data_IF_222133133330
#
_entry.id   IF_222133133330
#
_cell.length_a   1.000
_cell.length_b   1.000
_cell.length_c   1.000
_cell.angle_alpha   90.00
_cell.angle_beta   90.00
_cell.angle_gamma   90.00
#
_symmetry.space_group_name_H-M   'P 1'
#
loop_
_entity.id
_entity.type
_entity.pdbx_description
1 polymer ?
#
# COMPACT_ATOMS: atom_id res chain seq x y z
N UNK A 1 -2.02 -2.04 -15.91
CA UNK A 1 -2.27 -1.14 -14.72
C UNK A 1 -3.67 -0.27 -14.58
N UNK A 2 -5.03 -0.51 -14.20
CA UNK A 2 -5.68 1.25 -14.22
C UNK A 2 -5.32 1.85 -13.03
N UNK A 3 -5.03 3.23 -13.42
CA UNK A 3 -4.59 4.08 -12.38
C UNK A 3 -6.04 5.17 -12.15
N UNK A 4 -6.43 5.29 -10.61
CA UNK A 4 -7.56 6.12 -10.46
C UNK A 4 -7.18 7.76 -10.69
N UNK A 5 -7.89 8.28 -11.31
CA UNK A 5 -7.57 9.89 -11.63
C UNK A 5 -7.59 10.71 -10.46
N UNK A 6 -6.62 11.09 -9.99
CA UNK A 6 -7.02 11.71 -8.73
C UNK A 6 -6.93 13.44 -8.75
N UNK A 7 -6.91 14.27 -10.06
CA UNK A 7 -7.04 15.26 -10.23
C UNK A 7 -6.62 15.83 -11.64
N UNK A 8 -6.13 16.78 -12.34
CA UNK A 8 -5.43 17.17 -13.33
C UNK A 8 -4.56 18.22 -13.08
N UNK A 9 -3.08 17.62 -13.78
CA UNK A 9 -2.26 18.53 -13.38
C UNK A 9 -2.64 19.65 -14.78
N UNK A 10 -1.96 20.72 -14.30
CA UNK A 10 -2.38 22.12 -15.02
C UNK A 10 -0.84 22.15 -15.76
N UNK A 11 0.03 21.86 -14.71
CA UNK A 11 1.74 22.52 -15.80
C UNK A 11 1.78 21.32 -17.25
N UNK A 12 1.45 20.25 -16.88
CA UNK A 12 1.71 18.82 -17.65
C UNK A 12 0.23 18.72 -19.09
N UNK A 13 -0.86 19.18 -18.46
CA UNK A 13 -2.00 19.28 -19.28
C UNK A 13 -2.29 17.67 -19.37
N UNK A 14 -2.55 17.31 -18.50
CA UNK A 14 -2.81 15.64 -18.41
C UNK A 14 -3.27 15.38 -16.54
N UNK A 15 -4.20 14.37 -16.64
CA UNK A 15 -4.65 13.63 -15.36
C UNK A 15 -3.74 13.80 -14.89
N UNK A 16 -3.79 14.32 -13.67
CA UNK A 16 -3.12 14.01 -12.67
C UNK A 16 -3.16 12.66 -11.56
N UNK A 17 -2.23 11.77 -11.55
CA UNK A 17 -2.03 10.39 -10.99
C UNK A 17 -1.50 10.57 -9.91
N UNK A 18 -2.17 10.11 -8.51
CA UNK A 18 -1.30 10.11 -7.51
C UNK A 18 -2.11 10.82 -6.34
N UNK A 19 -2.49 10.15 -4.91
CA UNK A 19 -3.09 10.27 -3.75
C UNK A 19 -4.74 10.47 -3.94
N UNK A 20 -5.52 9.66 -3.15
CA UNK A 20 -6.53 9.59 -3.20
C UNK A 20 -7.10 10.85 -2.31
N UNK A 21 -7.63 11.93 -3.29
CA UNK A 21 -7.95 13.19 -2.37
C UNK A 21 -9.74 12.72 -2.11
N UNK A 22 -10.32 12.18 -2.68
CA UNK A 22 -11.59 11.94 -2.65
C UNK A 22 -12.08 10.41 -2.96
N UNK A 23 -12.85 9.94 -1.93
CA UNK A 23 -13.27 8.35 -1.82
C UNK A 23 -14.28 8.69 -2.96
N UNK A 24 -15.33 9.19 -3.14
CA UNK A 24 -15.57 9.25 -4.27
C UNK A 24 -15.51 8.84 -5.73
N UNK A 25 -13.97 9.26 -6.01
CA UNK A 25 -13.59 8.90 -7.12
C UNK A 25 -12.88 7.88 -6.94
N UNK A 26 -12.24 7.56 -6.35
CA UNK A 26 -12.02 5.62 -5.96
C UNK A 26 -12.80 5.04 -6.38
N UNK A 27 -14.39 5.09 -5.48
CA UNK A 27 -15.61 4.38 -5.70
C UNK A 27 -16.15 4.43 -7.41
N UNK A 28 -15.90 5.84 -8.03
CA UNK A 28 -16.70 5.58 -9.53
C UNK A 28 -15.39 4.86 -10.24
N UNK A 29 -14.72 5.09 -9.66
CA UNK A 29 -13.60 4.86 -10.96
C UNK A 29 -13.23 3.19 -10.92
N UNK A 30 -13.62 2.54 -9.78
CA UNK A 30 -13.73 0.99 -9.80
C UNK A 30 -15.21 0.57 -10.05
N UNK A 31 -16.35 1.34 -9.51
CA UNK A 31 -17.52 0.53 -10.21
C UNK A 31 -17.14 1.20 -11.28
N UNK A 32 -17.16 1.90 -12.67
CA UNK A 32 -16.71 2.25 -13.79
C UNK A 32 -16.57 1.21 -14.59
N UNK A 33 -15.29 0.80 -13.74
CA UNK A 33 -13.99 -0.45 -14.33
C UNK A 33 -14.93 -2.23 -14.55
N UNK A 34 -15.85 -1.91 -13.26
CA UNK A 34 -16.53 -3.13 -13.17
C UNK A 34 -17.55 -3.46 -14.48
N UNK A 35 -18.01 -2.36 -14.20
CA UNK A 35 -19.25 -1.98 -15.43
C UNK A 35 -18.71 -2.38 -17.08
N UNK A 36 -17.50 -1.78 -17.33
CA UNK A 36 -17.05 -1.36 -18.26
C UNK A 36 -16.50 -3.12 -19.06
N UNK A 37 -16.17 -3.97 -17.68
CA UNK A 37 -16.13 -5.39 -18.26
C UNK A 37 -17.01 -6.53 -17.62
N UNK A 38 -18.24 -5.91 -17.23
CA UNK A 38 -19.63 -6.74 -17.53
C UNK A 38 -19.71 -7.56 -18.57
N UNK A 39 -19.34 -9.14 -17.89
CA UNK A 39 -20.02 -10.14 -18.71
C UNK A 39 -18.65 -10.72 -18.72
N UNK A 40 -17.60 -10.17 -18.23
CA UNK A 40 -16.24 -11.21 -18.47
C UNK A 40 -16.08 -11.80 -17.31
N UNK A 41 -15.85 -13.53 -17.98
CA UNK A 41 -15.07 -13.86 -16.38
C UNK A 41 -14.41 -13.89 -15.93
N UNK A 42 -13.99 -14.68 -14.61
CA UNK A 42 -12.49 -14.40 -14.27
C UNK A 42 -11.82 -13.06 -14.30
N UNK A 43 -12.96 -12.08 -14.12
CA UNK A 43 -12.63 -10.57 -13.86
C UNK A 43 -12.52 -10.05 -12.67
N UNK A 44 -11.36 -10.13 -11.94
CA UNK A 44 -11.46 -9.17 -10.32
C UNK A 44 -10.63 -7.62 -10.36
N UNK A 45 -11.01 -6.80 -9.00
CA UNK A 45 -10.54 -5.91 -9.40
C UNK A 45 -9.95 -6.16 -7.54
N UNK A 46 -8.98 -4.86 -7.40
CA UNK A 46 -8.16 -4.83 -5.91
C UNK A 46 -8.13 -3.59 -5.79
N UNK A 47 -7.72 -2.90 -4.74
CA UNK A 47 -6.62 -1.64 -4.56
C UNK A 47 -5.72 -1.68 -4.22
N UNK A 48 -4.77 -0.97 -3.91
CA UNK A 48 -3.80 -0.68 -3.06
C UNK A 48 -3.21 0.70 -2.88
N UNK A 49 -4.10 1.09 -1.32
CA UNK A 49 -3.67 2.57 -1.15
C UNK A 49 -3.23 2.70 0.21
N UNK A 50 -2.21 3.65 0.35
CA UNK A 50 -2.13 3.52 1.94
C UNK A 50 -3.10 4.44 2.53
N UNK A 51 -3.24 3.82 4.00
CA UNK A 51 -4.37 4.09 4.88
C UNK A 51 -3.81 5.62 5.17
N UNK A 52 -2.66 5.91 5.74
CA UNK A 52 -2.63 7.47 5.89
C UNK A 52 -3.39 8.33 4.84
N UNK A 53 -3.28 8.44 3.65
CA UNK A 53 -3.42 9.02 2.35
C UNK A 53 -5.03 8.86 1.93
N UNK A 54 -5.28 7.85 2.82
CA UNK A 54 -7.04 7.23 2.31
C UNK A 54 -8.19 8.46 2.75
N UNK A 55 -8.71 8.80 1.81
CA UNK A 55 -10.11 10.58 2.33
C UNK A 55 -10.63 9.84 3.64
N UNK A 56 -10.55 11.11 3.82
CA UNK A 56 -11.50 11.22 4.87
C UNK A 56 -12.47 12.41 5.16
N UNK A 57 -13.22 12.59 4.06
CA UNK A 57 -14.44 12.94 3.37
C UNK A 57 -15.46 12.59 3.67
N UNK A 58 -16.68 13.68 3.62
CA UNK A 58 -17.96 12.87 3.95
C UNK A 58 -18.13 11.81 3.91
N UNK A 59 -18.53 11.25 2.47
CA UNK A 59 -18.45 10.22 1.89
C UNK A 59 -17.37 9.18 2.22
N UNK A 60 -16.42 9.51 2.57
CA UNK A 60 -15.43 8.16 2.79
C UNK A 60 -16.34 6.95 4.34
N UNK A 61 -15.61 6.10 4.06
CA UNK A 61 -16.10 4.86 4.99
C UNK A 61 -14.63 5.13 5.88
N UNK A 62 -13.73 5.68 6.05
CA UNK A 62 -12.95 5.70 7.36
C UNK A 62 -13.30 6.93 8.12
N UNK A 63 -14.43 6.89 8.76
CA UNK A 63 -15.35 7.65 9.77
C UNK A 63 -14.58 7.48 10.81
N UNK A 64 -14.88 8.17 11.67
CA UNK A 64 -14.10 9.05 12.80
C UNK A 64 -13.96 7.62 13.91
N UNK A 65 -15.48 6.79 14.06
CA UNK A 65 -14.99 5.58 14.68
C UNK A 65 -13.74 4.26 14.11
N UNK A 66 -13.83 4.21 13.12
CA UNK A 66 -12.66 3.34 12.20
C UNK A 66 -11.25 4.37 12.57
N UNK A 67 -11.32 5.65 12.61
CA UNK A 67 -9.80 6.17 12.85
C UNK A 67 -9.36 6.01 14.81
N UNK A 68 -10.50 5.83 15.30
CA UNK A 68 -10.67 5.67 16.60
C UNK A 68 -9.82 4.17 17.00
N UNK A 69 -10.05 3.52 16.24
CA UNK A 69 -9.66 1.79 16.86
C UNK A 69 -7.83 2.33 17.05
N UNK A 70 -7.59 1.37 17.94
CA UNK A 70 -6.31 1.51 18.56
C UNK A 70 -5.41 0.30 17.54
N UNK A 71 -6.14 -0.69 17.53
CA UNK A 71 -5.53 -2.04 16.94
C UNK A 71 -5.08 -1.74 15.35
N UNK A 72 -3.96 -1.55 14.68
CA UNK A 72 -3.96 -1.15 13.18
C UNK A 72 -4.36 -2.44 12.41
N UNK A 73 -4.60 -3.42 12.97
CA UNK A 73 -5.21 -4.31 11.78
C UNK A 73 -6.35 -4.78 12.10
N UNK A 74 -7.34 -4.06 13.16
CA UNK A 74 -8.56 -4.04 13.46
C UNK A 74 -8.83 -3.41 12.46
N UNK A 75 -8.21 -1.90 12.40
CA UNK A 75 -8.70 -0.20 11.81
C UNK A 75 -8.85 -0.53 10.37
N UNK A 76 -7.65 -1.37 9.69
CA UNK A 76 -7.70 -1.91 8.33
C UNK A 76 -8.62 -2.89 7.91
N UNK A 77 -8.53 -3.93 8.38
CA UNK A 77 -9.83 -4.77 8.53
C UNK A 77 -11.10 -4.40 8.40
N UNK A 78 -11.55 -3.09 9.24
CA UNK A 78 -13.01 -2.60 9.23
C UNK A 78 -13.30 -1.63 8.50
N UNK A 79 -12.19 -0.74 8.08
CA UNK A 79 -12.28 -0.07 7.09
C UNK A 79 -12.25 -0.87 5.64
N UNK A 80 -11.47 -1.80 5.20
CA UNK A 80 -11.38 -2.94 3.76
C UNK A 80 -12.78 -3.46 4.31
N UNK A 81 -13.67 -3.94 5.05
CA UNK A 81 -15.26 -4.13 5.06
C UNK A 81 -15.66 -3.31 4.96
N UNK A 82 -15.70 -2.11 5.58
CA UNK A 82 -16.52 -0.55 5.20
C UNK A 82 -16.71 -0.49 3.75
N UNK A 83 -15.27 -0.33 2.57
CA UNK A 83 -15.18 -0.20 1.47
C UNK A 83 -15.74 -1.59 1.04
N UNK A 84 -15.59 -2.87 0.73
CA UNK A 84 -16.74 -3.82 0.14
C UNK A 84 -18.13 -3.66 0.28
N UNK A 85 -18.47 -2.96 1.71
CA UNK A 85 -19.94 -3.00 2.14
C UNK A 85 -20.63 -1.79 1.33
N UNK A 86 -19.62 -0.67 0.82
CA UNK A 86 -19.70 0.39 0.31
C UNK A 86 -19.90 0.39 -1.76
N UNK A 87 -19.28 -0.41 -1.91
CA UNK A 87 -19.03 -1.40 -3.12
C UNK A 87 -19.87 -1.88 -3.97
N UNK A 88 -20.29 -2.75 -2.67
CA UNK A 88 -21.16 -3.98 -3.02
C UNK A 88 -21.38 -4.69 -4.66
N UNK A 89 -20.24 -5.40 -4.50
CA UNK A 89 -19.58 -5.97 -5.65
C UNK A 89 -18.59 -7.28 -5.47
N UNK A 90 -19.23 -8.71 -5.91
CA UNK A 90 -18.29 -9.91 -5.19
C UNK A 90 -17.16 -9.90 -6.08
N UNK A 91 -16.62 -9.16 -7.24
CA UNK A 91 -15.47 -9.37 -8.39
C UNK A 91 -14.59 -8.49 -7.40
N UNK A 92 -14.71 -7.40 -6.54
CA UNK A 92 -13.98 -6.55 -5.85
C UNK A 92 -13.44 -7.11 -4.49
N UNK A 93 -12.25 -6.96 -4.26
CA UNK A 93 -11.67 -7.49 -3.18
C UNK A 93 -10.57 -6.17 -2.39
N UNK A 94 -11.42 -5.28 -1.84
CA UNK A 94 -10.51 -4.09 -1.47
C UNK A 94 -9.01 -4.66 -0.55
N UNK A 95 -7.93 -3.58 -0.38
CA UNK A 95 -6.80 -3.52 0.02
C UNK A 95 -6.24 -2.11 0.34
N UNK A 96 -6.30 -2.25 1.62
CA UNK A 96 -5.71 -1.03 2.32
C UNK A 96 -4.38 -0.99 2.70
N UNK A 97 -3.51 -0.61 2.30
CA UNK A 97 -1.99 -0.69 2.90
C UNK A 97 -1.74 -0.02 3.87
N UNK A 98 -1.48 -0.75 5.41
CA UNK A 98 -1.43 -0.61 6.83
C UNK A 98 -0.41 0.56 6.40
N UNK A 99 0.58 0.54 6.31
CA UNK A 99 1.70 1.56 6.39
C UNK A 99 2.18 1.82 5.14
N UNK A 100 3.07 2.41 4.53
CA UNK A 100 4.05 3.00 3.56
C UNK A 100 4.48 1.98 2.78
N UNK A 101 4.80 1.70 1.41
CA UNK A 101 5.25 1.24 0.93
C UNK A 101 7.02 0.66 1.07
N UNK A 102 7.40 1.57 1.57
CA UNK A 102 8.45 0.76 2.28
C UNK A 102 8.74 0.13 3.49
N UNK A 103 7.18 -0.14 4.16
CA UNK A 103 7.48 -1.04 4.91
C UNK A 103 7.93 -2.84 4.49
N UNK A 104 7.59 -3.03 3.10
CA UNK A 104 7.78 -3.87 2.41
C UNK A 104 9.54 -3.84 2.30
N UNK A 105 10.09 -2.86 2.11
CA UNK A 105 11.60 -2.82 2.29
C UNK A 105 12.34 -3.24 3.37
N UNK A 106 11.36 -3.07 4.35
CA UNK A 106 12.29 -3.53 5.76
C UNK A 106 12.28 -4.41 6.20
N UNK A 107 11.44 -5.48 5.28
CA UNK A 107 11.21 -6.80 5.22
C UNK A 107 13.01 -7.62 5.12
N UNK A 108 13.56 -6.86 4.49
CA UNK A 108 14.96 -7.66 4.03
C UNK A 108 15.87 -6.40 3.47
N UNK A 109 16.13 -5.20 4.41
CA UNK A 109 16.93 -3.99 3.66
C UNK A 109 18.17 -4.56 3.08
N UNK A 110 18.98 -5.36 2.97
CA UNK A 110 19.81 -6.02 2.88
C UNK A 110 19.68 -5.94 0.99
N UNK A 111 18.75 -6.51 0.62
CA UNK A 111 18.27 -5.67 -0.74
C UNK A 111 18.28 -4.82 -1.35
N UNK A 112 18.14 -3.68 -0.44
CA UNK A 112 18.98 -2.12 -0.93
C UNK A 112 20.38 -2.37 -1.25
N UNK A 113 21.20 -2.90 -0.85
CA UNK A 113 22.25 -3.62 -1.56
C UNK A 113 22.71 -3.21 -3.16
N UNK A 114 21.83 -3.98 -3.85
CA UNK A 114 21.41 -3.71 -5.16
C UNK A 114 21.91 -2.40 -5.42
N UNK A 115 20.82 -1.82 -5.04
CA UNK A 115 20.50 -0.23 -5.52
C UNK A 115 21.27 0.94 -4.64
N UNK A 116 22.30 0.49 -3.79
CA UNK A 116 23.05 0.85 -3.12
C UNK A 116 24.44 0.27 -2.55
N UNK A 117 25.08 -0.09 -3.43
CA UNK A 117 26.64 -1.13 -3.18
C UNK A 117 27.39 -0.34 -2.05
N UNK A 118 27.13 0.91 -2.51
CA UNK A 118 28.61 2.05 -1.57
C UNK A 118 28.28 2.52 -0.08
N UNK A 119 26.70 1.12 0.10
CA UNK A 119 25.86 2.14 1.43
C UNK A 119 25.96 1.05 2.65
N UNK A 120 26.84 0.07 2.59
CA UNK A 120 26.75 -1.32 3.35
C UNK A 120 26.71 -1.37 4.38
N UNK A 121 27.42 -0.11 4.80
CA UNK A 121 27.66 0.01 6.46
C UNK A 121 25.97 0.65 7.05
N UNK A 122 25.38 1.81 6.09
CA UNK A 122 24.50 2.40 6.85
C UNK A 122 23.76 1.59 6.42
N UNK A 123 23.36 0.60 5.51
CA UNK A 123 22.05 -0.61 5.66
C UNK A 123 22.21 -1.89 6.52
N UNK A 124 23.58 -1.89 7.19
CA UNK A 124 23.58 -2.57 8.68
C UNK A 124 23.04 -1.98 9.51
N UNK A 125 23.59 -0.49 9.78
CA UNK A 125 22.82 0.37 11.02
C UNK A 125 21.09 0.18 10.70
N UNK A 126 21.00 0.88 9.33
CA UNK A 126 19.33 0.52 9.34
C UNK A 126 18.66 -1.06 9.85
N UNK A 127 19.25 -2.00 9.08
CA UNK A 127 19.22 -3.85 9.85
C UNK A 127 19.03 -3.49 11.50
N UNK A 128 20.11 -3.22 11.88
CA UNK A 128 20.39 -2.87 13.59
C UNK A 128 19.32 -1.83 13.82
N UNK A 129 18.51 -0.67 13.69
CA UNK A 129 17.90 0.12 13.54
C UNK A 129 16.14 -1.14 13.99
N UNK A 130 16.15 -2.13 13.27
CA UNK A 130 14.79 -2.44 12.81
C UNK A 130 14.87 -3.98 13.45
N UNK A 131 15.62 -4.25 13.68
CA UNK A 131 15.85 -5.58 14.89
C UNK A 131 14.69 -6.31 15.39
N UNK A 132 13.85 -7.17 15.40
CA UNK A 132 12.98 -7.21 16.40
C UNK A 132 11.36 -6.63 16.24
N UNK A 133 11.19 -5.61 15.08
CA UNK A 133 10.45 -4.86 14.96
C UNK A 133 9.85 -6.20 14.23
N UNK A 134 8.52 -5.88 13.98
CA UNK A 134 7.00 -6.65 12.87
C UNK A 134 7.52 -5.43 11.81
N UNK A 135 7.92 -5.30 10.69
CA UNK A 135 7.85 -4.58 9.64
C UNK A 135 6.11 -4.14 9.09
N UNK A 136 4.78 -4.88 9.69
CA UNK A 136 3.73 -4.21 9.61
C UNK A 136 3.33 -3.19 11.18
N UNK A 137 3.84 -3.50 12.04
CA UNK A 137 4.42 -2.31 12.94
C UNK A 137 5.21 -1.66 13.15
N UNK A 138 6.35 -1.53 12.23
CA UNK A 138 6.98 -0.29 11.89
C UNK A 138 5.92 1.14 11.83
N UNK A 139 5.30 1.44 12.90
CA UNK A 139 4.88 2.86 12.70
C UNK A 139 4.35 3.15 14.19
N UNK A 140 5.11 4.05 14.67
CA UNK A 140 5.05 4.37 15.96
C UNK A 140 4.78 5.91 16.07
N UNK A 141 5.37 6.81 14.92
CA UNK A 141 5.13 8.28 14.91
C UNK A 141 5.53 8.64 13.09
N UNK A 142 5.08 9.59 12.85
CA UNK A 142 5.15 10.81 11.49
C UNK A 142 6.75 10.73 11.38
N UNK A 143 8.03 10.63 12.44
CA UNK A 143 9.49 10.60 12.36
C UNK A 143 9.72 9.55 12.25
N UNK A 144 9.02 8.19 12.61
CA UNK A 144 9.60 7.10 12.45
C UNK A 144 8.87 6.24 11.63
N UNK A 145 8.52 6.43 10.26
CA UNK A 145 7.63 5.94 9.63
C UNK A 145 9.05 5.36 8.51
N UNK A 146 8.46 4.20 7.95
CA UNK A 146 9.51 3.67 7.26
C UNK A 146 10.09 4.10 6.36
N UNK A 147 9.83 4.79 4.98
CA UNK A 147 10.43 5.51 4.40
C UNK A 147 11.47 6.62 5.25
N UNK A 148 10.94 7.10 6.17
CA UNK A 148 12.29 7.89 7.03
C UNK A 148 13.38 7.54 7.62
N UNK A 149 12.63 5.94 7.78
CA UNK A 149 13.71 5.18 8.36
C UNK A 149 15.01 4.64 7.03
N UNK A 150 14.73 4.80 6.29
CA UNK A 150 15.51 4.26 4.63
C UNK A 150 16.29 5.86 4.88
N UNK A 151 15.97 6.58 5.03
CA UNK A 151 15.81 8.39 4.44
C UNK A 151 17.12 8.77 5.32
N UNK A 152 17.09 8.16 6.17
CA UNK A 152 17.94 8.93 7.39
C UNK A 152 19.08 7.92 7.72
N UNK A 153 19.31 6.54 6.87
CA UNK A 153 20.50 5.77 6.52
C UNK A 153 21.06 6.28 4.90
N UNK A 154 20.21 6.17 4.13
CA UNK A 154 20.40 6.32 2.58
C UNK A 154 19.72 7.73 2.16
N UNK A 155 20.14 9.21 2.09
CA UNK A 155 19.15 10.44 2.05
C UNK A 155 19.39 10.60 0.73
N UNK A 156 19.50 9.59 -0.42
CA UNK A 156 19.71 9.54 -2.12
C UNK A 156 18.24 8.64 -2.31
N UNK A 157 17.15 8.10 -1.14
CA UNK A 157 16.17 7.04 -1.17
C UNK A 157 15.25 8.34 -1.73
N UNK A 158 15.10 9.76 -0.78
CA UNK A 158 14.37 10.36 -0.98
C UNK A 158 13.44 10.34 -2.52
N UNK A 159 14.78 11.27 -2.76
CA UNK A 159 14.34 11.43 -4.31
C UNK A 159 14.30 9.99 -5.33
N UNK A 160 14.59 8.99 -5.24
CA UNK A 160 14.62 7.79 -5.87
C UNK A 160 12.73 6.43 -5.58
N UNK A 161 12.71 6.72 -4.70
CA UNK A 161 11.62 6.06 -4.00
C UNK A 161 10.87 5.21 -4.66
N UNK A 162 10.31 6.22 -5.98
CA UNK A 162 9.25 5.66 -6.69
C UNK A 162 9.98 4.67 -7.71
N UNK A 163 11.31 5.17 -7.82
CA UNK A 163 11.89 3.70 -8.47
C UNK A 163 12.41 2.82 -7.64
N UNK A 164 13.12 2.88 -6.74
CA UNK A 164 14.31 1.46 -6.16
C UNK A 164 12.67 1.02 -5.29
N UNK A 165 12.23 1.28 -5.09
CA UNK A 165 11.01 0.83 -3.97
C UNK A 165 10.44 -0.13 -4.49
N UNK A 166 9.80 -0.08 -6.14
CA UNK A 166 9.56 -1.51 -6.33
C UNK A 166 10.65 -2.67 -6.68
N UNK A 167 12.04 -2.04 -7.65
CA UNK A 167 13.21 -2.51 -7.69
C UNK A 167 13.16 -3.82 -6.71
N UNK A 168 13.63 -3.02 -5.16
CA UNK A 168 13.90 -3.80 -4.55
C UNK A 168 12.89 -4.70 -3.68
N UNK A 169 11.68 -4.23 -3.94
CA UNK A 169 10.36 -4.84 -3.46
C UNK A 169 10.29 -6.58 -4.26
N UNK A 170 11.19 -6.19 -5.82
CA UNK A 170 10.56 -7.64 -6.58
C UNK A 170 12.29 -8.32 -6.16
N UNK A 171 12.87 -7.67 -5.68
CA UNK A 171 14.34 -8.55 -5.31
C UNK A 171 14.27 -8.90 -3.74
N UNK A 172 13.31 -8.72 -3.08
CA UNK A 172 12.89 -9.40 -1.74
C UNK A 172 11.56 -11.15 -2.45
N UNK A 173 10.89 -10.66 -3.30
CA UNK A 173 10.33 -11.36 -3.75
C UNK A 173 8.56 -11.91 -2.86
N UNK A 174 7.79 -11.69 -3.52
CA UNK A 174 6.80 -12.36 -2.75
C UNK A 174 6.37 -13.29 -1.32
N UNK A 175 7.34 -14.53 -1.50
CA UNK A 175 6.96 -15.24 -0.65
C UNK A 175 7.72 -14.65 0.99
N UNK A 176 8.26 -13.98 0.65
CA UNK A 176 9.38 -13.46 1.60
C UNK A 176 8.25 -12.44 2.75
N UNK A 177 7.74 -11.26 1.41
CA UNK A 177 6.68 -10.54 1.86
C UNK A 177 6.01 -11.31 2.41
N UNK A 178 4.72 -12.25 1.62
CA UNK A 178 4.47 -13.24 2.76
C UNK A 178 4.16 -13.54 4.08
N UNK A 179 5.36 -14.01 4.06
CA UNK A 179 6.00 -14.33 5.95
C UNK A 179 6.36 -13.76 6.75
N UNK A 180 5.99 -12.12 6.55
CA UNK A 180 6.67 -11.16 7.15
C UNK A 180 5.47 -10.18 6.90
N UNK A 181 4.62 -10.20 6.51
CA UNK A 181 3.52 -9.38 6.27
C UNK A 181 1.95 -9.90 5.84
N UNK A 182 1.53 -10.46 7.35
CA UNK A 182 0.35 -11.30 7.55
C UNK A 182 -0.79 -10.16 7.05
N UNK A 183 -1.04 -9.00 7.03
CA UNK A 183 -1.73 -8.41 5.97
C UNK A 183 -1.65 -8.35 5.01
N UNK A 184 -0.62 -8.34 4.07
CA UNK A 184 -0.74 -8.69 3.14
C UNK A 184 -0.85 -10.09 2.40
N UNK A 185 -0.79 -11.03 3.11
CA UNK A 185 -0.43 -12.47 2.83
C UNK A 185 -2.05 -13.12 2.80
N UNK A 186 -3.02 -12.49 3.66
CA UNK A 186 -4.63 -12.37 4.05
C UNK A 186 -4.96 -12.04 2.49
N UNK A 187 -4.49 -10.73 1.85
CA UNK A 187 -4.78 -10.26 0.61
C UNK A 187 -4.39 -10.89 -0.78
N UNK A 188 -3.59 -11.57 -0.47
CA UNK A 188 -2.79 -12.07 -1.45
C UNK A 188 -3.83 -13.43 -1.82
N UNK A 189 -4.16 -13.95 -0.25
CA UNK A 189 -4.74 -15.73 -0.44
C UNK A 189 -6.13 -15.60 -0.55
N UNK A 190 -6.51 -14.17 -0.70
CA UNK A 190 -8.12 -13.53 -1.13
C UNK A 190 -8.33 -13.93 -2.32
N UNK A 191 -6.87 -13.10 -3.33
CA UNK A 191 -7.02 -13.00 -4.73
C UNK A 191 -6.93 -14.18 -5.48
N UNK A 192 -6.14 -15.11 -4.63
CA UNK A 192 -5.92 -16.80 -5.23
C UNK A 192 -6.90 -17.84 -5.30
N UNK A 193 -8.01 -17.78 -3.86
CA UNK A 193 -9.09 -18.03 -4.01
C UNK A 193 -10.40 -17.89 -5.18
N UNK A 194 -9.95 -17.09 -5.41
CA UNK A 194 -10.59 -16.33 -6.79
C UNK A 194 -10.39 -16.97 -7.82
N UNK A 195 -9.18 -16.80 -8.35
CA UNK A 195 -8.80 -18.11 -9.32
C UNK A 195 -8.35 -19.01 -9.47
N UNK A 196 -8.76 -20.09 -8.15
CA UNK A 196 -9.35 -21.25 -7.82
C UNK A 196 -10.29 -21.62 -8.26
N UNK A 197 -11.77 -20.47 -8.22
CA UNK A 197 -13.14 -20.68 -7.89
C UNK A 197 -12.90 -20.61 -10.11
#
# INVERSE_FOLDING_TARGET
>A
CRKIKTGWDKTNNKPAKGGLLKYCQFRNDVTRWMEEDRGREHTFYSSFIDLYAFPKDNESPYSKQIQDISNPYDKVKTLEKAIEIDINNSTFIPYVQLHEFEAFLLVSPDKLVSMYPNKITYIERLKKEIVGLNPEEINETSQNAPSKRIIKHIPEYEAQKAQVGPLVAGDIGVDKLRNNCPHFNDWINRLESKLSD
#
